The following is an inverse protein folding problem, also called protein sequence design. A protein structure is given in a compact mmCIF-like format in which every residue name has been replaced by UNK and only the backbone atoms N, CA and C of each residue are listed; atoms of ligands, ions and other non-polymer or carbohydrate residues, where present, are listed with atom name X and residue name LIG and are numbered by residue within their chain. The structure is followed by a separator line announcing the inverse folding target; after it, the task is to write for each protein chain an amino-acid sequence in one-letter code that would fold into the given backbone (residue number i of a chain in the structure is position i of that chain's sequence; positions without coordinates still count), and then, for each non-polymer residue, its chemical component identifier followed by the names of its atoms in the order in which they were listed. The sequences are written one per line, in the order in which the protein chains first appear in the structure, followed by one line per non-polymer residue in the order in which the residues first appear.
data_IF_861385991798
#
_entry.id   IF_861385991798
#
_cell.length_a   1.000
_cell.length_b   1.000
_cell.length_c   1.000
_cell.angle_alpha   90.00
_cell.angle_beta   90.00
_cell.angle_gamma   90.00
#
_symmetry.space_group_name_H-M   'P 1'
#
loop_
_entity.id
_entity.type
_entity.pdbx_description
1 polymer ?
#
# COMPACT_ATOMS: atom_id res chain seq x y z
N UNK A 1 25.10 39.41 9.13
CA UNK A 1 24.35 38.23 7.85
C UNK A 1 24.90 36.84 8.03
N UNK A 2 25.77 36.70 7.50
CA UNK A 2 26.63 34.78 7.35
C UNK A 2 26.65 34.16 8.50
N UNK A 3 27.56 34.85 9.71
CA UNK A 3 27.56 33.97 10.64
C UNK A 3 26.26 33.89 11.34
N UNK A 4 25.56 34.60 11.98
CA UNK A 4 24.12 35.08 12.59
C UNK A 4 23.15 33.82 12.01
N UNK A 5 22.64 33.71 10.65
CA UNK A 5 22.34 32.69 10.02
C UNK A 5 23.08 31.23 10.49
N UNK A 6 24.15 31.13 10.70
CA UNK A 6 25.13 29.99 11.13
C UNK A 6 24.86 29.15 12.79
N UNK A 7 25.02 30.45 13.71
CA UNK A 7 24.65 30.30 14.72
C UNK A 7 23.25 29.74 14.96
N UNK A 8 22.05 30.29 14.07
CA UNK A 8 20.71 29.79 14.31
C UNK A 8 20.44 28.29 13.82
N UNK A 9 20.97 28.00 12.65
CA UNK A 9 21.23 26.77 12.34
C UNK A 9 22.03 25.67 12.70
N UNK A 10 22.67 26.12 13.51
CA UNK A 10 23.81 25.20 14.66
C UNK A 10 22.53 25.04 15.80
N UNK A 11 22.00 25.79 16.47
CA UNK A 11 20.63 25.29 17.78
C UNK A 11 19.56 24.66 17.39
N UNK A 12 19.84 24.68 16.35
CA UNK A 12 18.18 23.77 15.36
C UNK A 12 18.90 22.73 14.91
N UNK A 13 20.10 22.04 14.83
CA UNK A 13 20.72 20.78 14.49
C UNK A 13 20.64 20.31 15.89
N UNK A 14 21.17 20.85 16.60
CA UNK A 14 21.25 20.04 18.07
C UNK A 14 19.67 20.04 18.53
N UNK A 15 18.49 20.94 18.71
CA UNK A 15 17.79 20.90 19.29
C UNK A 15 16.85 19.55 18.11
N UNK A 16 17.37 19.25 17.28
CA UNK A 16 16.80 18.42 16.16
C UNK A 16 17.34 16.66 16.71
N UNK A 17 18.89 17.02 16.81
CA UNK A 17 19.54 15.77 17.61
C UNK A 17 19.17 15.54 18.91
N UNK A 18 18.99 16.18 19.59
CA UNK A 18 18.31 15.81 20.86
C UNK A 18 17.22 15.36 20.83
N UNK A 19 16.21 15.67 20.50
CA UNK A 19 14.43 15.09 19.90
C UNK A 19 14.73 13.96 19.16
N UNK A 20 15.79 13.33 17.78
CA UNK A 20 15.34 12.91 16.71
C UNK A 20 14.86 11.44 17.43
N UNK A 21 14.82 10.75 18.86
CA UNK A 21 14.35 9.55 18.74
C UNK A 21 12.87 9.72 18.86
N UNK A 22 12.51 10.78 19.09
CA UNK A 22 11.12 11.35 19.89
C UNK A 22 10.01 11.78 18.73
N UNK A 23 10.90 12.23 17.91
CA UNK A 23 10.64 12.73 16.36
C UNK A 23 10.06 11.70 15.35
N UNK A 24 11.00 10.87 15.64
CA UNK A 24 11.17 9.32 14.80
C UNK A 24 10.24 8.36 14.82
N UNK A 25 10.23 8.47 16.65
CA UNK A 25 8.67 7.46 16.76
C UNK A 25 7.43 7.95 16.61
N UNK A 26 7.19 9.65 16.54
CA UNK A 26 5.67 10.40 16.23
C UNK A 26 5.89 9.90 14.73
N UNK A 27 6.68 10.29 14.16
CA UNK A 27 6.48 10.00 12.85
C UNK A 27 6.46 8.66 12.02
N UNK A 28 6.90 7.89 12.84
CA UNK A 28 6.49 6.52 12.57
C UNK A 28 4.97 6.05 13.03
N UNK A 29 4.51 6.30 14.22
CA UNK A 29 2.97 6.44 14.45
C UNK A 29 2.11 6.95 13.70
N UNK A 30 2.72 8.32 13.41
CA UNK A 30 1.90 9.09 12.26
C UNK A 30 1.39 8.05 11.47
N UNK A 31 2.81 7.74 10.60
CA UNK A 31 2.75 6.75 8.99
C UNK A 31 2.01 5.54 9.24
N UNK A 32 1.93 4.69 10.52
CA UNK A 32 1.22 3.45 11.05
C UNK A 32 0.00 3.73 10.76
N UNK A 33 -1.23 4.88 11.62
CA UNK A 33 -2.27 4.89 11.42
C UNK A 33 -2.75 5.28 10.12
N UNK A 34 -1.88 6.35 9.37
CA UNK A 34 -2.22 6.51 8.23
C UNK A 34 -2.51 5.46 6.77
N UNK A 35 -1.36 4.53 7.29
CA UNK A 35 -1.47 3.28 6.49
C UNK A 35 -2.07 1.78 7.04
N UNK A 36 -3.21 2.26 7.84
CA UNK A 36 -3.72 1.20 8.50
C UNK A 36 -5.28 0.56 7.53
N UNK A 37 -5.42 -0.17 7.76
CA UNK A 37 -6.50 -0.97 6.55
C UNK A 37 -7.48 -2.04 7.48
N UNK A 38 -7.62 -2.35 8.45
CA UNK A 38 -8.23 -2.90 9.89
C UNK A 38 -7.92 -3.51 10.58
N UNK A 39 -8.78 -4.22 11.18
CA UNK A 39 -8.54 -4.94 12.17
C UNK A 39 -8.16 -6.22 11.98
N UNK A 40 -6.97 -7.34 12.50
CA UNK A 40 -6.32 -8.67 12.09
C UNK A 40 -7.55 -9.57 12.63
N UNK A 41 -7.87 -10.68 11.79
CA UNK A 41 -8.97 -11.64 12.23
C UNK A 41 -8.19 -13.12 12.85
N UNK A 42 -7.08 -12.64 12.97
CA UNK A 42 -6.51 -13.55 13.74
C UNK A 42 -6.20 -13.67 15.51
N UNK A 43 -5.85 -12.41 15.82
CA UNK A 43 -5.62 -11.38 16.82
C UNK A 43 -6.11 -10.51 17.68
N UNK A 44 -7.01 -10.44 18.61
CA UNK A 44 -7.45 -9.46 19.37
C UNK A 44 -7.16 -8.11 19.19
N UNK A 45 -6.18 -7.65 19.37
CA UNK A 45 -5.34 -6.13 19.34
C UNK A 45 -4.37 -5.73 18.01
N UNK A 46 -4.48 -6.54 17.31
CA UNK A 46 -4.02 -6.47 15.99
C UNK A 46 -4.57 -5.72 15.15
N UNK A 47 -4.11 -4.39 14.17
CA UNK A 47 -4.09 -3.89 13.08
C UNK A 47 -3.27 -4.41 11.73
N UNK A 48 -3.96 -4.46 10.75
CA UNK A 48 -3.31 -4.84 9.36
C UNK A 48 -2.77 -3.70 9.20
N UNK A 49 -1.88 -3.25 8.52
CA UNK A 49 -0.89 -2.57 7.91
C UNK A 49 -0.65 -2.30 6.70
N UNK A 50 -0.65 -1.68 5.98
CA UNK A 50 0.10 -1.60 3.82
C UNK A 50 1.69 -1.39 4.68
N UNK A 51 2.47 -2.31 4.13
CA UNK A 51 3.72 -2.16 4.49
C UNK A 51 4.00 -2.51 2.50
N UNK A 52 6.05 -1.95 2.57
CA UNK A 52 6.64 -2.62 1.24
C UNK A 52 7.07 -3.58 1.78
N UNK A 53 7.83 -4.38 1.04
CA UNK A 53 8.97 -5.67 1.65
C UNK A 53 10.41 -5.02 0.95
N UNK A 54 11.28 -5.60 1.19
CA UNK A 54 12.70 -5.61 1.05
C UNK A 54 12.89 -5.26 -0.73
N UNK A 55 12.31 -5.79 -1.46
CA UNK A 55 12.11 -5.97 -2.97
C UNK A 55 10.71 -4.61 -3.29
N UNK A 56 10.41 -4.40 -2.49
CA UNK A 56 9.52 -2.86 -3.07
C UNK A 56 8.23 -3.05 -3.85
N UNK A 57 7.89 -4.36 -3.22
CA UNK A 57 6.42 -5.18 -3.19
C UNK A 57 5.46 -5.11 -2.38
N UNK A 58 4.62 -4.37 -2.29
CA UNK A 58 3.54 -3.82 -1.66
C UNK A 58 2.85 -4.76 -1.04
N UNK A 59 2.38 -4.85 0.24
CA UNK A 59 1.64 -6.36 1.15
C UNK A 59 0.95 -5.59 2.24
N UNK A 60 -0.04 -6.58 2.93
CA UNK A 60 -0.54 -6.01 4.05
C UNK A 60 -0.17 -6.98 5.12
N UNK A 61 0.30 -6.91 6.45
CA UNK A 61 0.83 -7.49 7.79
C UNK A 61 0.10 -6.82 8.62
N UNK A 62 0.26 -7.81 9.71
CA UNK A 62 -0.09 -7.67 11.28
C UNK A 62 0.93 -6.80 11.75
N UNK A 63 0.46 -5.90 12.66
CA UNK A 63 1.53 -4.98 13.46
C UNK A 63 2.17 -5.65 14.66
N UNK A 64 1.56 -6.80 14.99
CA UNK A 64 1.95 -7.63 16.30
C UNK A 64 2.97 -8.83 15.49
N UNK A 65 4.18 -8.79 14.56
CA UNK A 65 5.06 -9.58 13.75
C UNK A 65 5.77 -9.33 14.42
N UNK A 66 6.63 -10.67 15.42
CA UNK A 66 6.30 -11.87 14.72
C UNK A 66 5.45 -12.88 15.68
N UNK A 67 4.89 -12.28 16.52
CA UNK A 67 3.57 -13.18 17.16
C UNK A 67 2.40 -13.60 16.36
N UNK A 68 2.01 -11.98 15.36
CA UNK A 68 0.99 -12.65 14.44
C UNK A 68 1.68 -12.40 13.19
N UNK A 69 1.77 -13.58 12.25
CA UNK A 69 2.01 -13.65 10.99
C UNK A 69 1.53 -13.19 9.73
N UNK A 70 0.15 -13.07 10.28
CA UNK A 70 -1.34 -13.10 9.18
C UNK A 70 -0.30 -11.19 8.09
N UNK A 71 -0.86 -12.27 6.97
CA UNK A 71 -0.42 -11.21 5.56
C UNK A 71 -1.04 -11.43 4.20
N UNK A 72 -1.09 -10.27 3.74
CA UNK A 72 -2.07 -10.49 2.33
C UNK A 72 -1.05 -9.56 1.07
N UNK A 73 -1.52 -10.29 0.39
CA UNK A 73 -1.07 -9.51 -0.89
C UNK A 73 -1.81 -8.43 -1.58
N UNK A 74 -1.06 -7.27 -1.79
CA UNK A 74 -1.58 -6.21 -2.40
C UNK A 74 -1.56 -5.65 -3.64
N UNK A 75 -2.68 -5.21 -4.52
CA UNK A 75 -2.46 -4.49 -6.16
C UNK A 75 -1.34 -3.56 -5.57
N UNK A 76 -0.23 -3.83 -6.60
CA UNK A 76 0.81 -2.77 -6.97
C UNK A 76 0.89 -1.64 -7.45
N UNK A 77 -0.08 -1.50 -7.57
CA UNK A 77 -0.39 0.20 -8.44
C UNK A 77 -1.86 0.64 -7.59
N UNK A 78 -2.26 2.11 -7.66
CA UNK A 78 -3.18 2.89 -7.24
C UNK A 78 -3.44 2.94 -5.82
N UNK A 79 -3.83 4.06 -4.86
CA UNK A 79 -3.77 4.07 -3.59
C UNK A 79 -4.89 3.25 -2.84
N UNK A 80 -4.15 2.68 -1.38
CA UNK A 80 -5.07 1.45 -1.03
C UNK A 80 -5.72 2.21 0.46
N UNK A 81 -6.71 2.29 0.61
CA UNK A 81 -7.38 2.86 2.12
C UNK A 81 -8.69 1.58 2.68
N UNK A 82 -8.17 1.30 4.28
CA UNK A 82 -9.10 0.66 4.87
C UNK A 82 -10.52 0.94 4.87
N UNK A 83 -11.37 0.68 5.15
CA UNK A 83 -13.44 0.67 4.84
C UNK A 83 -12.82 0.33 6.81
N UNK A 84 -12.13 -0.32 7.44
CA UNK A 84 -12.66 -0.30 8.89
C UNK A 84 -13.55 -1.46 9.06
N UNK A 85 -14.61 -2.07 8.17
CA UNK A 85 -15.21 -2.95 7.75
C UNK A 85 -14.89 -4.16 7.65
N UNK A 86 -15.50 -5.33 7.92
CA UNK A 86 -14.55 -6.35 8.20
C UNK A 86 -15.63 -7.34 7.09
N UNK A 87 -15.11 -8.75 6.30
CA UNK A 87 -15.32 -9.37 5.61
C UNK A 87 -16.03 -10.26 6.16
N UNK A 88 -17.29 -10.26 5.73
CA UNK A 88 -18.49 -11.71 6.74
C UNK A 88 -18.24 -12.44 5.91
N UNK A 89 -17.27 -13.09 4.85
CA UNK A 89 -17.31 -14.65 4.38
C UNK A 89 -15.81 -15.06 5.23
N UNK A 90 -15.08 -14.11 5.78
CA UNK A 90 -13.74 -14.53 5.99
C UNK A 90 -13.50 -14.07 7.18
N UNK A 91 -14.02 -12.52 7.98
CA UNK A 91 -13.22 -11.79 8.93
C UNK A 91 -12.31 -10.92 8.53
N UNK A 92 -11.56 -11.13 7.19
CA UNK A 92 -10.58 -10.49 6.75
C UNK A 92 -10.87 -8.66 6.02
N UNK A 93 -10.01 -7.67 6.65
CA UNK A 93 -10.45 -6.44 6.13
C UNK A 93 -10.73 -6.07 5.20
N UNK A 94 -11.92 -5.27 4.68
CA UNK A 94 -12.01 -4.57 3.42
C UNK A 94 -11.36 -3.74 2.68
N UNK A 95 -10.95 -3.50 1.62
CA UNK A 95 -10.03 -2.14 1.58
C UNK A 95 -10.67 -1.48 0.40
N UNK A 96 -10.51 -0.31 0.26
CA UNK A 96 -10.78 0.50 -1.05
C UNK A 96 -9.53 0.70 -1.92
N UNK A 97 -9.35 0.51 -2.77
CA UNK A 97 -8.62 0.53 -4.25
C UNK A 97 -8.90 1.45 -4.78
N UNK A 98 -8.00 2.89 -5.06
CA UNK A 98 -8.40 4.30 -6.06
C UNK A 98 -6.92 3.92 -7.18
N UNK A 99 -7.28 3.14 -8.62
CA UNK A 99 -6.99 3.04 -9.35
C UNK A 99 -6.74 3.83 -10.84
N UNK A 100 -5.54 4.13 -11.45
CA UNK A 100 -6.12 4.60 -12.57
C UNK A 100 -6.46 4.07 -13.43
N UNK A 101 -7.58 5.10 -14.26
CA UNK A 101 -8.58 4.57 -15.21
C UNK A 101 -9.76 3.31 -14.57
N UNK A 102 -9.75 3.24 -13.33
CA UNK A 102 -10.82 2.72 -12.59
C UNK A 102 -11.35 3.64 -11.29
N UNK A 103 -12.64 3.74 -10.85
CA UNK A 103 -13.26 3.98 -9.46
C UNK A 103 -12.72 3.56 -8.57
N UNK A 104 -13.48 4.07 -7.35
CA UNK A 104 -13.03 3.84 -6.25
C UNK A 104 -14.04 2.21 -6.49
N UNK A 105 -12.87 0.83 -5.93
CA UNK A 105 -13.41 -0.06 -6.09
C UNK A 105 -12.95 -0.87 -4.29
N UNK A 106 -14.22 -1.83 -3.92
CA UNK A 106 -13.92 -1.89 -2.67
C UNK A 106 -14.23 -3.93 -2.67
N UNK A 107 -13.06 -3.91 -1.77
CA UNK A 107 -13.30 -5.86 -1.83
C UNK A 107 -12.11 -6.41 -0.66
N UNK A 108 -12.25 -7.63 -0.09
CA UNK A 108 -11.94 -8.36 0.58
C UNK A 108 -10.49 -8.53 0.65
N UNK A 109 -9.51 -7.81 1.28
CA UNK A 109 -8.27 -7.88 1.25
C UNK A 109 -7.37 -9.19 1.03
N UNK A 110 -8.35 -10.57 1.29
CA UNK A 110 -8.17 -11.39 1.03
C UNK A 110 -8.35 -12.31 -0.23
N UNK A 111 -7.67 -12.26 -1.47
CA UNK A 111 -7.92 -12.76 -2.49
C UNK A 111 -7.83 -13.85 -2.87
N UNK A 112 -7.77 -14.74 -1.90
CA UNK A 112 -8.23 -16.48 -1.98
C UNK A 112 -10.07 -16.52 -1.20
N UNK A 113 -10.35 -15.25 -1.00
CA UNK A 113 -12.22 -15.32 -0.68
C UNK A 113 -13.12 -15.23 -1.87
N UNK A 114 -14.01 -16.10 -1.61
CA UNK A 114 -14.99 -16.31 -2.60
C UNK A 114 -15.85 -15.11 -3.00
N UNK A 115 -15.63 -13.77 -2.05
CA UNK A 115 -16.37 -12.53 -2.46
C UNK A 115 -15.63 -12.01 -3.82
N UNK A 116 -14.52 -12.12 -3.80
CA UNK A 116 -13.84 -11.76 -4.90
C UNK A 116 -13.60 -12.35 -6.48
N UNK A 117 -14.34 -13.20 -6.79
CA UNK A 117 -14.64 -14.12 -7.82
C UNK A 117 -14.74 -13.34 -8.81
N UNK A 118 -16.14 -12.26 -9.14
CA UNK A 118 -16.50 -11.36 -10.17
C UNK A 118 -15.24 -10.93 -10.50
N UNK A 119 -15.13 -9.94 -8.98
CA UNK A 119 -13.94 -9.09 -9.51
C UNK A 119 -12.32 -9.67 -10.24
N UNK A 120 -12.05 -11.00 -9.46
CA UNK A 120 -10.78 -11.27 -10.00
C UNK A 120 -11.10 -11.48 -11.47
N UNK A 121 -12.40 -12.03 -12.05
CA UNK A 121 -12.65 -12.39 -13.78
C UNK A 121 -12.57 -10.79 -14.44
N UNK A 122 -12.85 -10.34 -13.52
CA UNK A 122 -12.77 -8.52 -14.44
C UNK A 122 -11.74 -8.21 -14.56
N UNK A 123 -10.10 -8.42 -13.55
CA UNK A 123 -9.10 -8.31 -13.76
C UNK A 123 -8.22 -9.05 -14.52
N UNK A 124 -8.89 -10.33 -14.49
CA UNK A 124 -8.27 -11.39 -15.42
C UNK A 124 -8.33 -10.46 -16.83
N UNK A 125 -9.97 -10.76 -17.15
CA UNK A 125 -10.08 -10.09 -18.75
C UNK A 125 -9.58 -8.68 -18.98
N UNK A 126 -9.44 -7.51 -18.50
CA UNK A 126 -9.04 -6.48 -18.43
C UNK A 126 -7.52 -6.89 -19.06
N UNK A 127 -6.51 -7.35 -18.28
CA UNK A 127 -5.07 -8.08 -18.26
C UNK A 127 -5.32 -8.58 -19.83
N UNK A 128 -5.95 -9.48 -20.37
CA UNK A 128 -5.70 -10.03 -21.61
C UNK A 128 -6.28 -9.19 -22.41
N UNK A 129 -7.04 -7.85 -22.27
CA UNK A 129 -6.77 -7.02 -23.44
C UNK A 129 -6.15 -6.33 -23.24
N UNK A 130 -5.62 -5.80 -22.10
CA UNK A 130 -4.32 -4.65 -22.34
C UNK A 130 -3.16 -5.63 -22.93
N UNK A 131 -2.64 -6.93 -22.49
CA UNK A 131 -1.90 -8.01 -23.21
C UNK A 131 -1.65 -8.02 -24.74
N UNK A 132 -3.17 -8.05 -25.37
CA UNK A 132 -3.75 -8.31 -26.43
C UNK A 132 -3.09 -6.80 -27.50
N UNK A 133 -3.59 -5.60 -26.60
CA UNK A 133 -2.96 -4.23 -27.18
C UNK A 133 -1.84 -4.25 -27.14
N UNK A 134 -1.00 -4.90 -26.66
CA UNK A 134 0.43 -4.42 -26.54
C UNK A 134 1.27 -5.43 -27.70
N UNK A 135 0.42 -6.45 -28.15
CA UNK A 135 1.27 -7.20 -28.82
C UNK A 135 0.56 -6.50 -29.89
N UNK A 136 -0.46 -6.31 -30.42
CA UNK A 136 -0.78 -5.29 -31.50
C UNK A 136 -0.23 -3.94 -31.76
N UNK A 137 0.40 -3.14 -30.83
CA UNK A 137 1.21 -1.98 -30.87
C UNK A 137 2.51 -2.36 -31.46
N UNK A 138 3.43 -3.22 -31.34
CA UNK A 138 4.78 -4.10 -31.80
C UNK A 138 4.33 -3.93 -33.48
N UNK A 139 3.88 -3.86 -34.00
CA UNK A 139 3.75 -4.54 -35.32
C UNK A 139 3.54 -3.31 -36.39
N UNK A 140 3.29 -2.02 -35.88
CA UNK A 140 2.92 -0.97 -36.69
C UNK A 140 4.63 0.16 -36.04
N UNK A 141 5.70 -0.45 -36.11
CA UNK A 141 6.91 0.33 -35.76
C UNK A 141 8.06 0.11 -36.50
N UNK A 142 7.83 -0.11 -37.94
CA UNK A 142 8.67 -0.73 -39.16
C UNK A 142 8.39 -0.25 -40.21
N UNK A 143 8.72 0.97 -40.53
CA UNK A 143 9.66 1.31 -41.80
C UNK A 143 10.02 3.25 -41.67
N UNK A 144 11.16 3.16 -42.01
CA UNK A 144 12.05 4.13 -42.16
C UNK A 144 13.68 3.74 -42.38
N UNK A 145 13.70 3.17 -44.10
CA UNK A 145 15.10 2.95 -44.18
C UNK A 145 15.40 4.30 -45.27
N UNK A 146 16.29 4.58 -46.00
CA UNK A 146 16.33 5.16 -46.72
C UNK A 146 16.83 7.03 -47.06
#
# INVERSE_FOLDING_TARGET
IVAESREMLAGIMETLEQERTDIGNEIKMALREQNTLGRCPTCEDGKIIAMRSRRNKRFAGCLNYPDCRQSYPLPQRGRIEGTWENCETCGAPRIALFAKGRGRTEFCINMDCPSNEERLKEIAEAKARRAAKAAKGKKGGGKKEG
#
